data_IF_659673961504
#
_entry.id   IF_659673961504
#
_cell.length_a   1.000
_cell.length_b   1.000
_cell.length_c   1.000
_cell.angle_alpha   90.00
_cell.angle_beta   90.00
_cell.angle_gamma   90.00
#
_symmetry.space_group_name_H-M   'P 1'
#
loop_
_entity.id
_entity.type
_entity.pdbx_description
1 polymer ?
#
# COMPACT_ATOMS: atom_id res chain seq x y z
N UNK A 1 -21.22 13.86 -23.29
CA UNK A 1 -21.80 14.40 -21.72
C UNK A 1 -19.98 13.68 -20.36
N UNK A 2 -19.47 14.28 -20.87
CA UNK A 2 -18.29 14.36 -19.54
C UNK A 2 -19.25 14.81 -18.36
N UNK A 3 -19.46 14.05 -17.75
CA UNK A 3 -19.80 14.22 -16.27
C UNK A 3 -18.79 14.57 -15.83
N UNK A 4 -18.68 15.65 -14.53
CA UNK A 4 -17.45 16.02 -13.86
C UNK A 4 -17.53 15.07 -12.32
N UNK A 5 -16.38 14.09 -13.20
CA UNK A 5 -16.16 12.95 -12.70
C UNK A 5 -15.53 12.99 -11.22
N UNK A 6 -15.07 13.73 -10.22
CA UNK A 6 -14.62 14.27 -8.81
C UNK A 6 -15.88 15.14 -8.56
N UNK A 7 -16.89 15.12 -9.08
CA UNK A 7 -18.36 15.34 -8.03
C UNK A 7 -18.01 14.56 -6.70
N UNK A 8 -18.67 15.67 -5.88
CA UNK A 8 -18.53 15.62 -4.50
C UNK A 8 -19.61 14.14 -3.86
N UNK A 9 -20.31 14.03 -4.41
CA UNK A 9 -21.06 12.96 -4.70
C UNK A 9 -20.51 11.36 -4.96
N UNK A 10 -19.87 11.22 -5.88
CA UNK A 10 -19.01 10.14 -5.95
C UNK A 10 -17.85 10.24 -4.82
N UNK A 11 -17.48 10.76 -4.53
CA UNK A 11 -16.05 11.02 -3.45
C UNK A 11 -17.12 10.98 -1.99
N UNK A 12 -18.12 11.47 -1.54
CA UNK A 12 -18.64 11.16 -0.52
C UNK A 12 -18.97 9.25 -0.75
N UNK A 13 -19.80 8.63 -1.74
CA UNK A 13 -20.23 7.64 -2.11
C UNK A 13 -19.46 6.62 -1.82
N UNK A 14 -17.80 6.85 -2.50
CA UNK A 14 -17.00 5.91 -2.20
C UNK A 14 -15.57 5.89 -1.12
N UNK A 15 -16.19 6.57 -0.26
CA UNK A 15 -15.00 7.52 0.69
C UNK A 15 -14.30 6.45 1.19
N UNK A 16 -15.44 5.49 1.90
CA UNK A 16 -15.16 5.15 2.61
C UNK A 16 -14.79 3.69 2.34
N UNK A 17 -14.73 3.59 1.04
CA UNK A 17 -14.58 1.89 0.14
C UNK A 17 -12.51 2.02 -0.14
N UNK A 18 -12.50 3.14 -0.43
CA UNK A 18 -11.31 3.85 -0.53
C UNK A 18 -10.03 3.79 0.36
N UNK A 19 -10.63 4.32 1.50
CA UNK A 19 -9.90 4.27 2.62
C UNK A 19 -9.85 3.12 3.21
N UNK A 20 -10.94 1.77 3.65
CA UNK A 20 -10.62 0.34 3.34
C UNK A 20 -9.13 0.18 2.11
N UNK A 21 -9.59 0.15 1.24
CA UNK A 21 -8.58 -0.13 0.46
C UNK A 21 -7.08 0.53 0.97
N UNK A 22 -6.77 1.92 1.09
CA UNK A 22 -5.60 2.03 1.77
C UNK A 22 -5.05 1.77 2.55
N UNK A 23 -5.74 1.27 3.90
CA UNK A 23 -5.87 0.97 4.59
C UNK A 23 -5.45 -0.66 4.70
N UNK A 24 -6.03 -1.46 4.14
CA UNK A 24 -5.18 -3.08 3.18
C UNK A 24 -3.79 -2.48 2.52
N UNK A 25 -4.27 -1.67 1.99
CA UNK A 25 -2.61 -1.23 1.41
C UNK A 25 -1.33 -0.46 2.35
N UNK A 26 -1.95 -0.02 3.31
CA UNK A 26 -1.10 0.40 4.09
C UNK A 26 -0.65 -1.14 4.97
N UNK A 27 -1.08 -1.53 4.92
CA UNK A 27 -1.01 -3.25 5.42
C UNK A 27 -0.42 -4.26 5.18
N UNK A 28 -0.42 -4.29 3.44
CA UNK A 28 -0.01 -5.07 2.89
C UNK A 28 1.43 -6.11 3.05
N UNK A 29 2.34 -5.58 3.90
CA UNK A 29 3.23 -5.85 4.59
C UNK A 29 3.46 -6.48 5.74
N UNK A 30 2.55 -6.72 6.02
CA UNK A 30 2.21 -6.57 7.86
C UNK A 30 2.88 -7.95 8.49
N UNK A 31 2.95 -9.22 7.31
CA UNK A 31 3.34 -10.03 7.52
C UNK A 31 5.24 -10.24 7.62
N UNK A 32 5.52 -9.37 7.49
CA UNK A 32 7.12 -9.19 7.91
C UNK A 32 7.25 -8.59 9.52
N UNK A 33 5.94 -8.39 9.86
CA UNK A 33 5.68 -7.85 11.26
C UNK A 33 5.71 -9.24 12.58
N UNK A 34 6.48 -10.08 12.08
CA UNK A 34 6.88 -11.46 13.06
C UNK A 34 7.52 -11.91 12.70
N UNK A 35 8.12 -12.71 14.02
CA UNK A 35 9.59 -13.37 14.54
C UNK A 35 9.95 -14.29 13.32
N UNK A 36 9.01 -15.05 12.84
CA UNK A 36 9.36 -16.01 11.59
C UNK A 36 9.59 -15.18 10.41
N UNK A 37 9.39 -13.82 10.06
CA UNK A 37 10.16 -13.03 8.92
C UNK A 37 11.87 -12.94 9.56
N UNK A 38 12.03 -12.78 10.81
CA UNK A 38 13.56 -12.48 11.12
C UNK A 38 14.02 -13.71 11.04
N UNK A 39 13.72 -14.88 11.65
CA UNK A 39 14.36 -15.98 11.11
C UNK A 39 14.03 -16.49 9.93
N UNK A 40 13.60 -16.33 8.93
CA UNK A 40 13.97 -16.64 7.46
C UNK A 40 14.29 -15.49 7.09
N UNK A 41 14.50 -14.37 7.09
CA UNK A 41 15.82 -13.73 6.59
C UNK A 41 17.24 -13.87 7.52
N UNK A 42 17.35 -14.72 8.52
CA UNK A 42 18.80 -15.13 8.97
C UNK A 42 19.27 -16.86 8.67
N UNK A 43 18.22 -17.07 7.94
CA UNK A 43 17.68 -18.54 7.46
C UNK A 43 18.10 -20.32 8.96
N UNK A 44 17.55 -19.51 10.07
CA UNK A 44 17.26 -20.02 11.16
C UNK A 44 16.17 -20.62 11.09
N UNK A 45 14.93 -20.73 10.44
CA UNK A 45 13.62 -21.21 10.56
C UNK A 45 13.39 -22.63 10.17
N UNK A 46 15.10 -23.31 9.98
CA UNK A 46 15.50 -24.77 9.74
C UNK A 46 14.34 -25.05 8.25
N UNK A 47 14.00 -26.21 8.25
CA UNK A 47 12.86 -26.58 6.78
C UNK A 47 11.94 -25.69 6.72
N UNK A 48 11.16 -25.16 7.81
CA UNK A 48 10.09 -24.44 7.99
C UNK A 48 10.19 -23.84 6.65
N UNK A 49 9.31 -23.43 5.87
CA UNK A 49 9.24 -22.58 4.75
C UNK A 49 8.48 -21.28 5.16
N UNK A 50 8.98 -19.75 4.85
CA UNK A 50 7.77 -18.58 5.55
C UNK A 50 7.34 -17.91 3.94
N UNK A 51 6.46 -17.85 4.39
CA UNK A 51 5.93 -16.53 2.85
C UNK A 51 4.85 -15.70 3.87
N UNK A 52 5.43 -14.25 4.00
CA UNK A 52 5.02 -13.38 4.76
C UNK A 52 4.03 -12.67 4.66
N UNK A 53 3.39 -12.75 2.73
CA UNK A 53 2.35 -12.82 2.37
C UNK A 53 1.10 -13.32 1.49
N UNK A 54 1.23 -14.99 2.30
CA UNK A 54 0.17 -15.73 2.95
C UNK A 54 -0.04 -15.95 4.08
N UNK A 55 -0.35 -15.19 4.28
CA UNK A 55 0.20 -14.91 6.37
C UNK A 55 -1.74 -14.78 6.50
N UNK A 56 -2.53 -14.22 6.24
CA UNK A 56 -3.97 -13.95 6.59
C UNK A 56 -4.89 -15.58 7.02
N UNK A 57 -4.56 -16.62 5.80
CA UNK A 57 -5.30 -17.45 6.01
C UNK A 57 -6.43 -17.70 5.09
N UNK A 58 -6.83 -16.33 4.60
CA UNK A 58 -8.10 -16.24 3.76
C UNK A 58 -8.48 -17.29 2.70
N UNK A 59 -7.24 -18.01 2.07
CA UNK A 59 -7.23 -18.67 1.04
C UNK A 59 -8.06 -19.98 1.70
N UNK A 60 -7.09 -19.82 2.75
CA UNK A 60 -7.79 -21.68 3.72
C UNK A 60 -9.29 -21.39 3.63
N UNK A 61 -10.18 -20.22 4.02
CA UNK A 61 -11.68 -20.13 3.95
C UNK A 61 -12.33 -20.68 2.74
N UNK A 62 -11.63 -20.94 1.66
CA UNK A 62 -12.47 -21.47 0.45
C UNK A 62 -12.78 -22.90 0.59
N UNK A 63 -13.89 -22.82 0.80
CA UNK A 63 -14.72 -24.19 0.53
C UNK A 63 -15.15 -24.56 -0.57
N UNK A 64 -14.70 -24.50 -1.60
CA UNK A 64 -15.23 -25.05 -2.95
C UNK A 64 -13.96 -26.46 -3.23
N UNK A 65 -14.93 -27.59 -3.56
CA UNK A 65 -14.19 -29.10 -3.11
C UNK A 65 -12.94 -29.33 -3.93
N UNK A 66 -13.32 -28.40 -5.65
CA UNK A 66 -12.29 -28.06 -6.20
C UNK A 66 -10.83 -27.80 -5.87
N UNK A 67 -11.21 -26.88 -5.47
CA UNK A 67 -9.94 -25.98 -5.00
C UNK A 67 -9.10 -26.33 -3.96
N UNK A 68 -9.79 -26.69 -2.70
CA UNK A 68 -9.37 -27.34 -1.84
C UNK A 68 -7.74 -28.15 -1.97
N UNK A 69 -8.06 -28.96 -3.02
CA UNK A 69 -6.43 -29.86 -2.95
C UNK A 69 -5.60 -29.04 -3.61
N UNK A 70 -5.81 -27.41 -4.44
CA UNK A 70 -5.00 -26.60 -4.88
C UNK A 70 -4.50 -25.97 -3.56
N UNK A 71 -5.33 -25.47 -3.20
CA UNK A 71 -5.13 -24.68 -1.60
C UNK A 71 -3.96 -25.31 -0.92
N UNK A 72 -4.95 -26.64 -0.16
CA UNK A 72 -3.35 -27.60 0.59
C UNK A 72 -1.99 -27.79 -0.17
N UNK A 73 -1.92 -28.06 -1.62
CA UNK A 73 -0.38 -27.74 -1.95
C UNK A 73 -0.39 -26.66 -1.86
N UNK A 74 -1.10 -25.49 -1.79
CA UNK A 74 -0.08 -24.31 -1.84
C UNK A 74 0.73 -24.31 -0.25
N UNK A 75 -0.55 -24.90 0.69
CA UNK A 75 0.19 -24.58 2.24
C UNK A 75 0.88 -25.57 2.80
N UNK A 76 0.82 -26.72 2.04
CA UNK A 76 2.17 -27.68 2.66
C UNK A 76 3.60 -27.07 2.58
N UNK A 77 3.33 -25.97 1.94
CA UNK A 77 4.80 -25.31 1.59
C UNK A 77 5.08 -23.99 2.85
N UNK A 78 3.81 -23.81 3.03
CA UNK A 78 3.30 -22.18 4.34
C UNK A 78 3.42 -22.85 5.88
N UNK A 79 4.06 -22.72 6.51
CA UNK A 79 3.27 -22.87 7.77
C UNK A 79 2.02 -23.00 8.05
N UNK A 80 1.57 -24.27 8.35
CA UNK A 80 -0.02 -24.41 8.84
C UNK A 80 -0.60 -23.16 9.72
N UNK A 81 0.52 -22.93 10.60
CA UNK A 81 -0.01 -21.98 12.02
C UNK A 81 -0.03 -20.72 11.66
N UNK A 82 -1.21 -20.27 11.49
CA UNK A 82 -2.05 -19.35 11.59
C UNK A 82 -1.15 -17.97 11.81
N UNK A 83 -0.59 -17.08 11.39
CA UNK A 83 0.73 -16.15 11.68
C UNK A 83 -0.31 -14.97 12.20
N UNK A 84 -1.59 -14.50 12.38
CA UNK A 84 -2.60 -13.34 12.64
C UNK A 84 -3.43 -14.24 13.71
N UNK A 85 -3.79 -13.85 15.03
CA UNK A 85 -4.87 -14.14 15.69
C UNK A 85 -6.18 -14.11 14.78
N UNK A 86 -6.81 -15.27 15.47
CA UNK A 86 -8.22 -15.20 14.72
C UNK A 86 -9.06 -14.20 15.15
N UNK A 87 -8.94 -13.26 16.06
CA UNK A 87 -9.75 -11.94 15.81
C UNK A 87 -9.18 -10.81 15.06
N UNK A 88 -7.53 -10.94 14.21
CA UNK A 88 -7.33 -10.19 13.71
C UNK A 88 -7.49 -10.64 11.63
N UNK A 89 -7.98 -12.13 12.10
CA UNK A 89 -8.31 -12.58 10.56
C UNK A 89 -9.79 -11.96 10.05
N UNK A 90 -10.80 -12.33 11.39
CA UNK A 90 -11.99 -11.79 11.26
C UNK A 90 -12.18 -10.31 11.21
N UNK A 91 -11.02 -9.52 11.82
CA UNK A 91 -10.97 -8.07 11.39
C UNK A 91 -10.80 -8.02 9.83
N UNK A 92 -10.05 -8.90 9.79
CA UNK A 92 -9.39 -8.07 8.02
C UNK A 92 -10.58 -8.51 7.02
N UNK A 93 -11.49 -9.42 7.36
CA UNK A 93 -12.50 -10.42 6.48
C UNK A 93 -13.89 -9.58 6.19
N UNK A 94 -13.73 -8.79 7.69
CA UNK A 94 -15.17 -7.67 7.83
C UNK A 94 -15.15 -6.95 7.01
N UNK A 95 -14.12 -6.21 7.15
CA UNK A 95 -13.97 -4.99 6.75
C UNK A 95 -14.03 -5.30 4.73
N UNK A 96 -15.12 -5.10 4.70
CA UNK A 96 -15.33 -4.71 3.32
C UNK A 96 -14.77 -3.64 2.61
N UNK A 97 -14.52 -4.21 0.63
CA UNK A 97 -14.05 -2.86 0.07
C UNK A 97 -15.01 -2.94 -0.72
N UNK A 98 -15.49 -2.12 -1.35
CA UNK A 98 -16.70 -1.73 -2.51
C UNK A 98 -17.01 -0.77 -3.34
N UNK A 99 -15.10 -0.61 -4.18
CA UNK A 99 -15.30 0.35 -5.27
C UNK A 99 -16.03 0.34 -6.45
N UNK A 100 -15.62 1.83 -7.24
CA UNK A 100 -16.47 1.51 -8.32
C UNK A 100 -16.11 0.71 -9.51
N UNK A 101 -16.73 0.81 -10.58
CA UNK A 101 -16.02 0.25 -11.82
C UNK A 101 -14.67 1.14 -12.00
N UNK A 102 -13.95 -0.12 -13.16
CA UNK A 102 -14.07 -1.16 -13.36
C UNK A 102 -13.36 -1.83 -11.72
N UNK A 103 -13.01 -1.52 -10.16
CA UNK A 103 -12.88 -2.09 -9.45
C UNK A 103 -13.90 -2.92 -9.04
N UNK A 104 -15.10 -3.00 -9.23
CA UNK A 104 -16.10 -4.22 -8.77
C UNK A 104 -16.39 -4.95 -9.33
N UNK A 105 -15.26 -5.75 -9.76
CA UNK A 105 -15.32 -7.09 -10.54
C UNK A 105 -15.23 -8.25 -8.96
N UNK A 106 -15.32 -8.24 -8.04
CA UNK A 106 -15.90 -8.89 -6.94
C UNK A 106 -15.72 -8.07 -5.78
N UNK A 107 -16.53 -8.77 -4.79
CA UNK A 107 -16.51 -8.18 -3.04
C UNK A 107 -15.11 -8.57 -2.58
N UNK A 108 -14.03 -7.38 -2.05
CA UNK A 108 -12.97 -7.35 -1.64
C UNK A 108 -13.00 -7.35 -0.30
N UNK A 109 -12.32 -7.67 0.62
CA UNK A 109 -11.72 -7.37 1.81
C UNK A 109 -10.66 -6.86 2.57
N UNK A 110 -10.13 -6.32 3.40
CA UNK A 110 -8.69 -5.48 3.20
C UNK A 110 -7.49 -6.95 3.49
N UNK A 111 -7.96 -8.31 3.54
CA UNK A 111 -7.34 -9.24 3.51
C UNK A 111 -6.74 -9.76 2.61
N UNK A 112 -7.86 -9.75 1.14
CA UNK A 112 -7.31 -9.68 0.03
C UNK A 112 -5.99 -9.42 -0.53
N UNK A 113 -5.91 -7.76 -0.32
CA UNK A 113 -4.75 -7.11 -0.47
C UNK A 113 -3.50 -7.78 -0.16
N UNK A 114 -3.42 -8.28 1.53
CA UNK A 114 -2.57 -8.86 1.81
C UNK A 114 -1.97 -10.33 1.25
N UNK A 115 -3.18 -11.02 0.97
CA UNK A 115 -3.28 -12.59 0.92
C UNK A 115 -2.64 -12.79 -0.56
N UNK A 116 -2.96 -11.94 -1.20
CA UNK A 116 -3.00 -11.93 -2.83
C UNK A 116 -1.38 -11.12 -3.17
N UNK A 117 -0.74 -10.60 -2.53
CA UNK A 117 0.35 -9.96 -3.09
C UNK A 117 1.18 -11.07 -3.43
N UNK A 118 1.38 -12.39 -2.39
CA UNK A 118 1.94 -13.01 -2.29
C UNK A 118 2.51 -13.81 -3.51
N UNK A 119 1.46 -14.16 -3.92
CA UNK A 119 1.11 -15.25 -5.19
C UNK A 119 1.86 -14.38 -6.53
N UNK A 120 2.39 -13.58 -6.81
CA UNK A 120 2.95 -13.26 -7.65
C UNK A 120 4.43 -12.95 -8.14
N UNK A 121 5.15 -12.94 -6.63
CA UNK A 121 7.30 -12.62 -6.95
C UNK A 121 7.59 -13.39 -7.46
N UNK A 122 7.32 -14.51 -7.68
CA UNK A 122 8.66 -15.42 -8.24
C UNK A 122 7.59 -16.72 -9.79
N UNK A 123 6.54 -16.02 -10.42
CA UNK A 123 6.11 -16.87 -11.27
C UNK A 123 6.13 -16.03 -12.45
N UNK A 124 6.29 -16.16 -13.82
CA UNK A 124 6.01 -15.85 -15.44
C UNK A 124 4.49 -14.97 -15.33
N UNK A 125 4.25 -14.29 -14.48
CA UNK A 125 2.58 -14.29 -14.33
C UNK A 125 1.89 -13.18 -15.48
N UNK A 126 2.86 -13.09 -16.23
CA UNK A 126 1.80 -12.36 -17.39
C UNK A 126 0.89 -13.42 -18.13
N UNK A 127 0.84 -15.28 -17.79
CA UNK A 127 -0.21 -15.60 -17.99
C UNK A 127 -1.31 -15.50 -17.51
N UNK A 128 -1.29 -15.00 -16.03
CA UNK A 128 -2.47 -15.36 -15.23
C UNK A 128 -3.49 -14.12 -15.28
N UNK A 129 -2.89 -13.06 -15.77
CA UNK A 129 -4.20 -11.98 -16.11
C UNK A 129 -4.60 -11.80 -17.09
N UNK A 130 -4.22 -12.89 -18.36
CA UNK A 130 -5.01 -13.02 -19.88
C UNK A 130 -5.24 -14.00 -19.91
N UNK A 131 -6.61 -14.25 -20.97
CA UNK A 131 -7.64 -14.87 -21.62
C UNK A 131 -6.94 -16.38 -22.04
N UNK A 132 -5.76 -16.18 -22.88
CA UNK A 132 -5.13 -17.28 -23.40
C UNK A 132 -4.36 -18.33 -22.02
N UNK A 133 -4.00 -17.59 -21.04
CA UNK A 133 -3.88 -17.96 -19.99
C UNK A 133 -4.69 -19.00 -19.10
N UNK A 134 -5.71 -17.97 -18.85
CA UNK A 134 -7.14 -18.59 -18.33
C UNK A 134 -7.69 -19.86 -18.66
N UNK A 135 -7.79 -19.82 -20.57
CA UNK A 135 -8.45 -20.85 -20.89
C UNK A 135 -7.54 -22.41 -21.13
N UNK A 136 -6.11 -21.60 -21.20
CA UNK A 136 -5.33 -22.85 -21.32
C UNK A 136 -5.24 -23.69 -19.55
N UNK A 137 -5.38 -22.71 -18.83
CA UNK A 137 -6.04 -23.47 -17.27
C UNK A 137 -6.72 -24.15 -17.45
N UNK A 138 -8.15 -23.82 -17.53
CA UNK A 138 -9.64 -24.08 -17.39
C UNK A 138 -9.77 -25.75 -18.15
N UNK A 139 -8.58 -25.52 -19.29
CA UNK A 139 -8.77 -27.10 -20.05
C UNK A 139 -7.89 -28.10 -19.65
N UNK A 140 -7.38 -27.99 -18.23
CA UNK A 140 -6.55 -28.86 -17.37
C UNK A 140 -7.18 -29.85 -16.82
N UNK A 141 -6.94 -31.00 -16.37
CA UNK A 141 -7.62 -32.03 -15.53
C UNK A 141 -6.97 -31.21 -14.06
N UNK A 142 -7.71 -31.91 -13.14
CA UNK A 142 -7.14 -31.86 -11.78
C UNK A 142 -6.18 -32.84 -11.61
N UNK A 143 -5.88 -33.44 -11.96
CA UNK A 143 -4.13 -33.93 -12.47
C UNK A 143 -3.21 -33.20 -12.72
N UNK A 144 -3.41 -32.67 -14.17
CA UNK A 144 -2.37 -31.65 -14.73
C UNK A 144 -2.54 -30.01 -13.65
N UNK A 145 -3.54 -29.66 -13.18
CA UNK A 145 -3.15 -28.91 -12.63
C UNK A 145 -1.97 -28.75 -10.79
N UNK A 146 -2.51 -30.68 -10.59
CA UNK A 146 -1.73 -30.58 -9.43
C UNK A 146 0.22 -31.14 -9.87
N UNK A 147 0.16 -31.64 -11.00
CA UNK A 147 1.81 -31.56 -11.94
C UNK A 147 2.14 -30.18 -11.66
N UNK A 148 1.23 -29.21 -12.43
CA UNK A 148 1.70 -27.53 -12.44
C UNK A 148 2.08 -27.21 -11.54
N UNK A 149 1.15 -27.40 -10.21
CA UNK A 149 1.28 -26.58 -9.25
C UNK A 149 2.85 -27.37 -8.55
N UNK A 150 3.09 -28.55 -8.59
CA UNK A 150 3.85 -29.25 -8.14
C UNK A 150 5.40 -28.65 -8.87
N UNK A 151 5.45 -28.18 -10.01
CA UNK A 151 6.40 -28.19 -11.10
C UNK A 151 7.02 -26.12 -10.95
N UNK A 152 5.81 -25.34 -11.30
CA UNK A 152 5.96 -23.76 -11.07
C UNK A 152 4.86 -23.35 -9.52
N UNK A 153 6.10 -23.17 -8.55
CA UNK A 153 5.01 -22.80 -7.42
C UNK A 153 3.92 -21.97 -7.22
N UNK A 154 3.43 -21.38 -8.09
CA UNK A 154 2.97 -20.06 -7.87
C UNK A 154 2.25 -19.68 -8.96
N UNK A 155 1.83 -20.84 -10.03
CA UNK A 155 0.38 -20.45 -10.56
C UNK A 155 -0.71 -20.43 -10.29
N UNK A 156 -1.13 -20.12 -9.17
CA UNK A 156 -2.43 -20.79 -8.63
C UNK A 156 -3.78 -19.87 -7.90
N UNK A 157 -3.76 -18.26 -8.42
CA UNK A 157 -4.47 -17.33 -7.83
C UNK A 157 -5.76 -17.48 -8.96
N UNK A 158 -5.87 -17.97 -9.77
CA UNK A 158 -6.79 -18.23 -10.86
C UNK A 158 -7.55 -19.78 -10.66
N UNK A 159 -6.81 -20.49 -10.34
CA UNK A 159 -7.38 -21.81 -9.94
C UNK A 159 -8.02 -21.49 -8.51
N UNK A 160 -7.68 -20.63 -7.41
CA UNK A 160 -8.31 -20.79 -6.17
C UNK A 160 -9.54 -19.52 -6.88
N UNK A 161 -9.31 -18.40 -7.24
CA UNK A 161 -10.19 -17.52 -7.58
C UNK A 161 -11.01 -17.90 -9.01
N UNK A 162 -12.54 -17.46 -9.00
CA UNK A 162 -12.81 -17.71 -10.34
C UNK A 162 -12.44 -16.86 -11.27
N UNK A 163 -12.09 -15.39 -10.83
CA UNK A 163 -11.43 -14.52 -11.83
C UNK A 163 -10.51 -14.01 -10.64
N UNK A 164 -9.29 -13.59 -11.35
CA UNK A 164 -8.45 -12.84 -10.52
C UNK A 164 -8.75 -11.38 -10.45
N UNK A 165 -8.49 -10.77 -9.62
CA UNK A 165 -8.72 -9.55 -9.11
C UNK A 165 -8.12 -8.26 -9.50
N UNK A 166 -9.01 -7.42 -10.14
CA UNK A 166 -8.41 -5.85 -10.86
C UNK A 166 -7.76 -5.36 -9.41
N UNK A 167 -8.26 -4.90 -7.96
CA UNK A 167 -7.50 -4.15 -7.40
C UNK A 167 -6.39 -4.96 -6.97
N UNK A 168 -6.36 -6.73 -6.81
CA UNK A 168 -4.94 -6.94 -6.42
C UNK A 168 -3.87 -7.00 -7.32
N UNK A 169 -4.54 -6.72 -8.69
CA UNK A 169 -3.14 -6.30 -9.37
C UNK A 169 -3.08 -5.12 -10.02
N UNK A 170 -4.07 -4.22 -9.46
CA UNK A 170 -3.64 -2.59 -9.06
C UNK A 170 -2.25 -2.83 -7.93
N UNK A 171 -2.64 -3.49 -6.68
CA UNK A 171 -1.92 -3.44 -5.55
C UNK A 171 -0.41 -4.10 -6.08
N UNK A 172 -0.10 -5.06 -6.68
CA UNK A 172 0.94 -5.69 -7.38
C UNK A 172 1.70 -4.52 -8.33
N UNK A 173 0.96 -3.55 -8.97
CA UNK A 173 1.94 -2.75 -9.96
C UNK A 173 1.68 -1.42 -8.66
N UNK A 174 1.32 -1.15 -7.64
CA UNK A 174 1.34 -0.09 -6.81
C UNK A 174 2.71 -0.55 -6.02
N UNK A 175 2.93 -1.74 -5.07
CA UNK A 175 4.13 -2.41 -4.68
C UNK A 175 5.17 -2.03 -5.25
N UNK A 176 5.12 -2.58 -6.38
CA UNK A 176 6.46 -2.47 -7.65
C UNK A 176 6.80 -1.32 -7.93
N UNK A 177 6.26 -0.02 -8.18
CA UNK A 177 6.16 1.39 -8.29
C UNK A 177 6.88 1.46 -6.95
N UNK A 178 6.19 1.43 -5.56
CA UNK A 178 6.98 1.75 -4.39
C UNK A 178 7.97 1.19 -3.94
N UNK A 179 8.77 -0.41 -4.27
CA UNK A 179 9.39 -1.28 -3.98
C UNK A 179 11.09 -0.61 -5.09
N UNK A 180 10.75 0.48 -5.81
CA UNK A 180 11.47 0.61 -6.82
C UNK A 180 11.85 -0.91 -8.13
N UNK A 181 11.28 -0.99 -9.31
CA UNK A 181 11.22 -1.96 -9.69
C UNK A 181 13.02 -1.75 -10.13
N UNK A 182 14.40 -1.20 -9.98
CA UNK A 182 15.07 -0.56 -10.41
C UNK A 182 16.33 -0.64 -9.47
N UNK A 183 16.21 -1.95 -8.24
CA UNK A 183 16.62 -2.71 -7.40
C UNK A 183 17.78 -3.17 -8.52
N UNK A 184 17.51 -3.99 -9.42
CA UNK A 184 18.28 -4.63 -9.96
C UNK A 184 19.90 -3.79 -10.38
N UNK A 185 19.70 -2.51 -10.41
CA UNK A 185 21.00 -1.76 -10.18
C UNK A 185 21.96 -1.49 -9.21
N UNK A 186 20.93 -1.44 -7.75
CA UNK A 186 21.80 -1.26 -6.50
C UNK A 186 22.38 -2.34 -5.85
N UNK A 187 23.86 -2.82 -5.91
CA UNK A 187 25.32 -3.29 -5.01
C UNK A 187 24.24 -3.65 -3.67
N UNK A 188 23.41 -4.82 -3.29
CA UNK A 188 22.57 -5.22 -2.37
C UNK A 188 23.53 -6.26 -1.71
N UNK A 189 24.33 -6.40 -0.11
CA UNK A 189 24.59 -7.65 0.49
C UNK A 189 23.26 -7.90 1.64
N UNK A 190 22.98 -9.22 1.56
CA UNK A 190 22.37 -10.04 2.64
C UNK A 190 23.11 -9.61 3.69
N UNK A 191 21.91 -9.71 4.81
CA UNK A 191 22.75 -9.63 6.22
C UNK A 191 23.74 -10.94 5.96
N UNK A 192 25.40 -10.67 7.00
CA UNK A 192 26.10 -11.25 6.82
C UNK A 192 26.18 -11.45 8.37
N UNK A 193 25.69 -12.41 9.28
CA UNK A 193 25.67 -13.10 10.29
C UNK A 193 24.64 -13.07 11.26
N UNK A 194 24.43 -13.27 12.69
CA UNK A 194 22.98 -13.34 13.50
C UNK A 194 22.29 -12.66 13.84
N UNK A 195 22.47 -11.14 13.18
CA UNK A 195 21.73 -9.43 13.64
C UNK A 195 21.18 -9.33 12.03
N UNK A 196 20.12 -8.30 12.43
CA UNK A 196 19.36 -8.48 11.42
C UNK A 196 19.22 -6.49 11.58
N UNK A 197 19.61 -5.62 10.83
CA UNK A 197 19.66 -4.49 10.99
C UNK A 197 18.89 -3.52 10.42
N UNK A 198 17.92 -2.33 11.01
CA UNK A 198 17.53 -1.38 10.27
C UNK A 198 18.28 0.20 10.26
N UNK A 199 18.34 0.20 9.01
CA UNK A 199 18.90 1.82 8.97
C UNK A 199 18.69 2.94 9.39
N UNK A 200 19.30 4.25 9.05
CA UNK A 200 18.42 5.56 8.65
C UNK A 200 18.82 5.56 7.66
N UNK A 201 18.51 6.75 6.73
CA UNK A 201 19.27 7.37 5.73
C UNK A 201 20.62 7.45 5.51
N UNK A 202 20.99 8.35 6.46
CA UNK A 202 22.20 8.53 6.66
C UNK A 202 23.15 7.61 7.90
N UNK A 203 22.72 6.29 7.20
CA UNK A 203 23.49 4.84 8.18
C UNK A 203 23.93 4.72 9.40
N UNK A 204 23.30 5.14 10.51
CA UNK A 204 23.08 4.83 11.34
C UNK A 204 22.27 3.78 11.46
N UNK A 205 22.83 2.62 12.36
CA UNK A 205 21.71 1.51 12.56
C UNK A 205 21.47 0.99 14.01
N UNK A 206 20.23 0.33 13.80
CA UNK A 206 19.36 -0.53 15.05
C UNK A 206 19.38 -1.86 15.02
N UNK A 207 20.34 -2.71 15.92
CA UNK A 207 19.56 -3.98 15.69
C UNK A 207 18.09 -4.35 15.94
N UNK A 208 17.70 -5.44 15.14
CA UNK A 208 16.67 -5.95 15.33
C UNK A 208 16.75 -7.20 16.10
N UNK A 209 15.71 -7.88 17.06
CA UNK A 209 15.55 -9.18 17.12
C UNK A 209 14.55 -9.66 17.33
N UNK A 210 14.00 -10.81 17.46
CA UNK A 210 12.37 -11.93 17.70
C UNK A 210 12.35 -11.11 18.74
N UNK A 211 12.57 -11.11 20.02
CA UNK A 211 11.33 -10.68 21.03
C UNK A 211 11.15 -9.34 20.46
N UNK A 212 11.70 -8.29 19.74
CA UNK A 212 10.85 -6.98 19.38
C UNK A 212 10.31 -7.03 18.91
N UNK A 213 10.25 -7.95 17.71
CA UNK A 213 8.90 -8.39 16.83
C UNK A 213 8.36 -8.71 17.29
N UNK A 214 8.42 -9.92 18.23
CA UNK A 214 7.01 -10.63 18.83
C UNK A 214 6.05 -9.79 19.73
N UNK A 215 6.81 -9.06 20.54
CA UNK A 215 5.99 -7.57 21.71
C UNK A 215 5.25 -6.70 20.30
N UNK A 216 5.85 -6.09 19.07
CA UNK A 216 5.49 -5.49 17.71
C UNK A 216 4.48 -6.02 17.12
N UNK A 217 4.34 -7.77 16.81
CA UNK A 217 3.51 -8.19 16.48
C UNK A 217 1.80 -8.15 17.59
N UNK A 218 1.89 -8.45 18.32
CA UNK A 218 1.06 -9.03 19.50
C UNK A 218 0.46 -7.37 19.96
N UNK A 219 1.30 -5.98 19.81
CA UNK A 219 0.94 -4.65 20.09
C UNK A 219 0.23 -4.00 18.92
N UNK A 220 0.14 -4.65 17.59
CA UNK A 220 -0.18 -4.36 16.35
C UNK A 220 -1.71 -5.07 16.19
N UNK A 221 -1.51 -6.18 16.52
CA UNK A 221 -2.89 -6.71 16.44
C UNK A 221 -3.76 -6.92 17.13
N UNK A 222 -3.93 -6.21 18.82
CA UNK A 222 -4.45 -5.83 19.87
C UNK A 222 -5.03 -4.58 19.28
N UNK A 223 -4.06 -3.61 18.69
CA UNK A 223 -4.70 -2.61 18.23
C UNK A 223 -5.95 -2.61 16.39
N UNK A 224 -5.44 -3.69 15.92
CA UNK A 224 -5.74 -3.79 14.87
C UNK A 224 -7.54 -4.06 14.77
N UNK A 225 -7.84 -4.70 16.01
CA UNK A 225 -8.85 -5.51 16.66
C UNK A 225 -9.82 -4.36 17.24
N UNK A 226 -9.06 -3.21 17.44
CA UNK A 226 -9.78 -2.30 17.84
C UNK A 226 -10.17 -0.95 17.47
N UNK A 227 -9.29 -1.01 16.02
CA UNK A 227 -9.32 0.43 15.38
C UNK A 227 -10.81 0.39 14.08
N UNK A 228 -10.78 1.80 13.53
CA UNK A 228 -11.81 1.75 12.71
C UNK A 228 -11.22 2.06 11.59
N UNK A 229 -11.23 1.71 9.94
CA UNK A 229 -9.97 1.78 9.13
C UNK A 229 -10.79 2.73 8.27
N UNK A 230 -12.37 3.35 8.71
CA UNK A 230 -13.13 4.00 7.97
C UNK A 230 -12.59 5.49 8.43
N UNK A 231 -11.25 5.81 9.14
CA UNK A 231 -10.97 6.89 9.19
C UNK A 231 -9.41 6.93 9.12
N UNK A 232 -9.16 6.84 7.87
CA UNK A 232 -7.75 6.65 7.36
C UNK A 232 -6.50 7.75 7.78
N UNK A 233 -6.62 8.80 8.40
CA UNK A 233 -6.06 9.77 9.11
C UNK A 233 -5.52 9.17 10.58
N UNK A 234 -6.38 8.49 11.31
CA UNK A 234 -6.52 8.38 12.61
C UNK A 234 -5.67 6.53 12.54
N UNK A 235 -5.91 5.97 11.83
CA UNK A 235 -5.28 4.84 10.90
C UNK A 235 -4.22 4.66 11.18
N UNK A 236 -3.87 5.71 10.18
CA UNK A 236 -2.45 6.00 9.81
C UNK A 236 -1.60 6.31 11.22
N UNK A 237 -1.66 7.27 11.43
CA UNK A 237 -1.22 7.67 12.57
C UNK A 237 -1.18 7.07 14.11
N UNK A 238 -1.90 5.82 14.05
CA UNK A 238 -1.66 5.03 15.09
C UNK A 238 -1.13 3.90 14.97
N UNK A 239 -0.70 3.44 13.86
CA UNK A 239 0.48 2.23 13.26
C UNK A 239 1.40 2.64 12.63
N UNK A 240 2.02 3.88 11.92
CA UNK A 240 3.08 4.40 12.24
C UNK A 240 4.35 3.97 12.88
N UNK A 241 3.94 4.77 14.33
CA UNK A 241 5.17 4.55 14.82
C UNK A 241 5.74 3.00 15.42
N UNK A 242 4.55 1.95 15.11
CA UNK A 242 4.95 0.55 15.15
C UNK A 242 5.47 0.21 14.01
N UNK A 243 4.75 0.47 12.64
CA UNK A 243 5.20 0.19 11.48
C UNK A 243 7.03 0.46 11.36
N UNK A 244 7.22 2.01 11.53
CA UNK A 244 8.59 2.53 11.67
C UNK A 244 9.87 1.53 12.61
N UNK A 245 9.23 1.31 13.08
CA UNK A 245 10.41 -0.01 13.78
C UNK A 245 10.27 -1.18 13.22
N UNK A 246 9.70 -1.68 12.24
CA UNK A 246 9.99 -2.73 11.39
C UNK A 246 9.81 -2.68 10.22
N UNK A 247 10.99 -3.54 9.71
CA UNK A 247 11.96 -3.78 8.35
C UNK A 247 11.38 -4.36 7.63
N UNK A 248 11.30 -3.41 5.83
CA UNK A 248 10.86 -3.82 4.87
C UNK A 248 11.59 -4.81 4.27
N UNK A 249 12.80 -4.18 4.31
CA UNK A 249 13.93 -4.69 3.61
C UNK A 249 15.13 -4.85 4.04
N UNK A 250 15.83 -6.32 3.91
CA UNK A 250 17.29 -6.65 5.02
C UNK A 250 18.16 -6.38 4.32
N UNK A 251 18.63 -6.16 3.20
CA UNK A 251 19.72 -5.97 2.48
C UNK A 251 20.00 -4.35 2.30
N UNK A 252 21.60 -4.41 2.94
CA UNK A 252 22.16 -3.01 2.68
C UNK A 252 22.38 -2.69 1.11
N UNK A 253 22.57 -1.62 0.93
CA UNK A 253 22.24 -0.48 2.05
C UNK A 253 20.76 0.12 2.03
N UNK A 254 19.51 -0.93 0.86
CA UNK A 254 18.16 -0.09 1.30
C UNK A 254 17.46 -0.91 2.91
N UNK A 255 17.87 -1.22 3.99
CA UNK A 255 17.67 -1.42 5.12
C UNK A 255 17.31 -0.66 5.81
N UNK A 256 17.12 0.77 5.03
CA UNK A 256 17.07 2.45 5.67
C UNK A 256 15.40 2.07 5.24
N UNK A 257 14.61 1.31 4.80
CA UNK A 257 13.58 1.07 4.51
C UNK A 257 12.17 0.47 5.57
N UNK A 258 11.84 1.54 5.83
CA UNK A 258 10.59 0.84 6.96
C UNK A 258 9.32 0.18 6.48
N UNK A 259 8.32 -1.14 7.20
CA UNK A 259 7.18 -1.45 6.77
C UNK A 259 6.43 -0.23 6.67
N UNK A 260 6.58 1.04 7.20
CA UNK A 260 5.41 2.27 7.39
C UNK A 260 5.62 2.97 5.82
N UNK A 261 7.32 2.77 5.36
CA UNK A 261 8.03 3.67 4.19
C UNK A 261 6.80 2.97 3.09
N UNK A 262 6.88 1.93 3.10
CA UNK A 262 6.42 1.00 2.31
C UNK A 262 5.32 0.40 2.00
N UNK A 263 4.42 0.64 3.09
CA UNK A 263 3.31 0.57 2.94
C UNK A 263 2.78 1.93 2.74
N UNK A 264 3.02 3.19 3.08
CA UNK A 264 2.15 4.70 2.97
C UNK A 264 2.75 4.63 1.37
N UNK A 265 3.52 4.70 0.60
CA UNK A 265 4.10 4.64 -0.53
C UNK A 265 3.10 3.83 -1.22
N UNK A 266 2.83 2.51 -0.74
CA UNK A 266 2.08 1.39 -2.08
C UNK A 266 0.28 2.35 -1.72
N UNK A 267 0.09 2.64 -0.83
CA UNK A 267 -1.26 3.54 -0.53
C UNK A 267 -1.33 4.37 -1.55
N UNK A 268 -0.34 5.07 -1.33
CA UNK A 268 -0.77 6.60 -2.26
C UNK A 268 -0.29 6.05 -3.89
N UNK A 269 0.23 4.84 -4.59
CA UNK A 269 0.27 4.72 -5.57
C UNK A 269 -1.42 4.34 -5.46
N UNK A 270 -1.76 3.01 -4.79
CA UNK A 270 -3.05 2.63 -4.98
C UNK A 270 -4.36 3.37 -4.85
N UNK A 271 -3.77 4.06 -4.39
CA UNK A 271 -5.63 5.51 -4.14
C UNK A 271 -5.42 6.19 -5.69
N UNK A 272 -4.41 6.73 -6.04
CA UNK A 272 -3.88 7.14 -7.12
C UNK A 272 -4.53 6.23 -8.50
N UNK A 273 -4.04 5.24 -8.36
CA UNK A 273 -4.59 4.41 -8.84
C UNK A 273 -6.26 3.91 -9.57
N UNK A 274 -6.97 3.72 -8.52
CA UNK A 274 -7.87 3.93 -8.02
C UNK A 274 -8.86 4.96 -8.89
N UNK A 275 -8.71 5.58 -8.75
CA UNK A 275 -9.02 7.14 -9.15
C UNK A 275 -8.69 7.05 -11.20
N UNK A 276 -7.37 6.43 -10.89
CA UNK A 276 -7.36 6.70 -12.73
C UNK A 276 -7.59 5.80 -13.03
N UNK A 277 -8.12 4.47 -12.71
CA UNK A 277 -8.38 3.30 -13.29
C UNK A 277 -10.26 4.10 -13.36
N UNK A 278 -10.83 4.54 -12.68
CA UNK A 278 -12.59 4.53 -12.39
C UNK A 278 -12.86 5.75 -13.62
N UNK A 279 -11.94 6.49 -13.86
CA UNK A 279 -12.57 7.52 -14.55
C UNK A 279 -11.74 7.38 -16.29
N UNK A 280 -10.47 7.02 -16.46
CA UNK A 280 -9.97 7.11 -17.22
C UNK A 280 -10.27 5.43 -18.23
N UNK A 281 -10.57 4.44 -17.54
CA UNK A 281 -11.17 3.30 -17.80
C UNK A 281 -11.97 2.49 -16.92
N UNK A 282 -13.08 3.17 -17.12
CA UNK A 282 -14.01 2.85 -16.24
C UNK A 282 -14.75 1.31 -16.54
N UNK A 283 -14.01 0.72 -17.97
CA UNK A 283 -14.32 -0.66 -18.61
C UNK A 283 -13.56 -1.60 -18.62
N UNK A 284 -12.26 -1.48 -18.29
CA UNK A 284 -10.53 -1.74 -18.01
C UNK A 284 -11.43 -3.63 -17.88
N UNK A 285 -10.68 -4.32 -18.96
CA UNK A 285 -11.05 -6.06 -18.28
C UNK A 285 -9.12 -6.32 -17.56
N UNK A 286 -8.91 -8.01 -17.01
CA UNK A 286 -7.99 -8.10 -16.85
C UNK A 286 -6.95 -8.39 -17.83
N UNK A 287 -7.23 -8.26 -19.13
CA UNK A 287 -6.22 -9.00 -20.03
C UNK A 287 -5.93 -7.69 -20.51
N UNK A 288 -6.96 -6.23 -20.69
CA UNK A 288 -6.11 -5.10 -21.14
C UNK A 288 -5.69 -4.51 -19.92
N UNK A 289 -5.72 -4.48 -19.00
CA UNK A 289 -4.86 -3.93 -17.69
C UNK A 289 -3.64 -4.61 -18.47
N UNK A 290 -3.72 -5.85 -18.12
CA UNK A 290 -2.43 -6.64 -18.17
C UNK A 290 -1.47 -6.27 -18.97
N UNK A 291 -1.98 -6.42 -20.50
CA UNK A 291 -1.16 -6.15 -21.69
C UNK A 291 -0.82 -4.92 -22.02
N UNK A 292 -1.90 -3.96 -21.46
CA UNK A 292 -1.64 -2.18 -21.63
C UNK A 292 -0.92 -1.68 -20.54
N UNK A 293 -1.73 -1.83 -19.32
CA UNK A 293 -0.80 -1.31 -18.05
C UNK A 293 -0.36 -1.99 -17.46
N UNK A 294 0.14 -3.15 -17.33
CA UNK A 294 0.98 -4.63 -16.68
C UNK A 294 2.64 -3.96 -17.05
N UNK A 295 2.94 -3.54 -18.60
CA UNK A 295 4.04 -3.96 -19.08
C UNK A 295 4.83 -2.67 -18.33
N UNK A 296 5.70 -2.46 -17.95
CA UNK A 296 7.51 -1.76 -17.25
C UNK A 296 7.16 -0.16 -17.10
N UNK A 297 6.41 0.33 -18.16
CA UNK A 297 6.41 1.54 -19.02
C UNK A 297 5.17 2.21 -18.77
N UNK A 298 3.85 1.60 -18.70
CA UNK A 298 2.44 2.15 -18.69
C UNK A 298 2.16 2.53 -17.41
N UNK A 299 2.46 1.78 -16.18
CA UNK A 299 1.54 2.24 -15.40
C UNK A 299 1.94 3.40 -14.90
N UNK A 300 2.94 4.35 -15.22
CA UNK A 300 3.30 5.93 -14.90
C UNK A 300 2.48 6.71 -15.58
N UNK A 301 1.31 6.27 -16.17
CA UNK A 301 -0.10 6.69 -16.90
C UNK A 301 -0.91 6.78 -15.35
N UNK A 302 -0.65 6.15 -13.89
CA UNK A 302 -1.61 5.87 -12.81
C UNK A 302 -1.51 6.77 -11.93
N UNK A 303 -0.06 8.05 -11.97
CA UNK A 303 -0.07 8.57 -11.23
C UNK A 303 1.12 10.21 -11.78
N UNK A 304 0.58 10.84 -10.73
CA UNK A 304 1.28 12.41 -11.35
C UNK A 304 1.88 12.51 -9.96
N UNK A 305 2.82 13.33 -9.78
CA UNK A 305 3.49 14.45 -8.45
C UNK A 305 3.06 15.72 -8.82
N UNK A 306 2.37 15.73 -7.59
CA UNK A 306 2.10 17.64 -7.32
C UNK A 306 2.80 17.55 -6.50
N UNK A 307 3.39 19.18 -6.71
CA UNK A 307 4.33 19.83 -5.26
C UNK A 307 3.50 20.70 -4.92
N UNK A 308 3.44 21.48 -4.29
CA UNK A 308 3.02 22.60 -3.33
C UNK A 308 4.48 23.10 -2.48
N UNK A 309 4.90 24.36 -3.04
CA UNK A 309 6.02 24.86 -2.94
C UNK A 309 5.90 26.59 -2.10
N UNK A 310 5.98 26.85 -1.08
CA UNK A 310 6.43 27.87 -0.60
C UNK A 310 7.80 27.98 -0.09
N UNK A 311 8.16 29.63 0.28
CA UNK A 311 9.54 29.63 0.95
C UNK A 311 9.00 29.86 1.99
N UNK A 312 8.99 29.04 2.72
CA UNK A 312 9.09 29.06 4.65
C UNK A 312 10.23 29.01 5.01
N UNK A 313 11.47 28.75 4.43
CA UNK A 313 12.79 29.19 5.43
C UNK A 313 12.49 30.65 5.43
N UNK A 314 12.21 31.30 3.97
CA UNK A 314 12.23 33.15 4.56
C UNK A 314 11.57 33.32 5.63
N UNK A 315 10.16 32.72 5.31
CA UNK A 315 9.09 33.42 6.06
C UNK A 315 9.63 32.68 7.50
N UNK A 316 10.54 31.87 7.96
CA UNK A 316 10.55 31.32 9.73
C UNK A 316 11.77 32.05 9.62
N UNK A 317 12.36 32.38 9.00
CA UNK A 317 13.72 33.58 9.15
C UNK A 317 13.79 35.09 9.45
N UNK A 318 12.43 35.13 9.10
CA UNK A 318 11.96 36.67 9.04
C UNK A 318 11.84 37.02 10.67
N UNK A 319 12.10 35.63 11.57
CA UNK A 319 11.33 35.95 13.04
C UNK A 319 12.12 37.24 13.86
N UNK A 320 11.19 37.94 14.79
CA UNK A 320 12.43 38.74 14.96
C UNK A 320 13.15 38.47 16.62
N UNK A 321 12.19 37.09 16.95
CA UNK A 321 12.95 36.37 18.58
C UNK A 321 11.99 34.72 18.39
N UNK A 322 12.59 34.32 19.27
CA UNK A 322 12.12 32.84 19.41
C UNK A 322 10.40 32.68 19.45
N UNK A 323 9.52 33.49 20.63
CA UNK A 323 8.30 33.58 20.26
C UNK A 323 7.97 33.81 18.90
N UNK A 324 8.07 34.57 17.85
CA UNK A 324 8.21 34.73 16.75
C UNK A 324 8.09 33.60 15.93
N UNK A 325 9.10 33.17 16.10
CA UNK A 325 9.57 32.17 14.90
C UNK A 325 8.77 30.29 15.54
N UNK A 326 8.33 30.48 16.88
CA UNK A 326 7.14 29.71 17.14
C UNK A 326 5.83 29.37 16.64
N UNK A 327 5.54 31.02 16.96
CA UNK A 327 4.19 31.48 15.69
C UNK A 327 4.46 30.87 14.88
N UNK A 328 5.29 31.79 13.70
CA UNK A 328 5.38 31.10 12.14
C UNK A 328 5.58 29.86 12.11
N UNK A 329 6.07 29.20 12.37
CA UNK A 329 6.31 27.63 12.96
C UNK A 329 4.75 26.89 12.63
N UNK A 330 3.87 27.33 13.63
CA UNK A 330 3.01 26.78 13.69
C UNK A 330 2.10 27.01 12.90
N UNK A 331 2.05 28.48 12.62
CA UNK A 331 1.35 28.94 11.15
C UNK A 331 1.65 27.90 9.92
N UNK A 332 2.87 27.68 9.48
CA UNK A 332 3.58 26.99 8.42
C UNK A 332 2.79 25.54 8.44
N UNK A 333 2.80 25.05 9.92
CA UNK A 333 2.38 23.72 10.19
C UNK A 333 0.90 23.18 9.83
N UNK A 334 0.47 24.36 9.88
CA UNK A 334 -1.08 24.17 10.35
C UNK A 334 -1.95 24.33 8.94
N UNK A 335 -0.68 25.17 7.58
CA UNK A 335 -1.23 25.39 6.86
C UNK A 335 -0.89 24.17 5.97
N UNK A 336 0.63 23.71 5.95
CA UNK A 336 0.50 22.76 5.06
C UNK A 336 -0.46 21.34 5.49
N UNK A 337 -0.82 21.39 6.82
CA UNK A 337 -1.59 20.25 7.43
C UNK A 337 -2.89 20.69 7.05
N UNK A 338 -3.30 21.67 6.30
CA UNK A 338 -5.10 22.22 5.93
C UNK A 338 -4.91 21.79 4.61
N UNK A 339 -3.87 21.77 3.86
CA UNK A 339 -4.00 21.41 2.34
C UNK A 339 -3.98 19.80 2.51
N UNK A 340 -3.37 19.34 3.08
CA UNK A 340 -2.87 17.54 3.45
C UNK A 340 -4.58 17.15 3.61
N UNK A 341 -5.19 17.70 4.78
CA UNK A 341 -6.35 17.03 5.72
C UNK A 341 -7.38 17.32 4.23
N UNK A 342 -7.47 18.65 3.38
CA UNK A 342 -8.38 18.68 2.44
C UNK A 342 -7.83 17.39 1.73
N UNK A 343 -6.92 16.99 0.69
CA UNK A 343 -7.13 16.50 -0.50
C UNK A 343 -6.58 15.07 -0.44
N UNK A 344 -6.21 14.39 1.04
CA UNK A 344 -5.56 13.04 1.30
C UNK A 344 -6.92 12.36 2.34
N UNK A 345 -7.54 13.61 2.82
CA UNK A 345 -8.56 12.91 4.30
C UNK A 345 -9.87 12.97 3.42
N UNK A 346 -10.27 14.49 3.89
CA UNK A 346 -11.32 14.63 2.93
C UNK A 346 -11.66 14.75 1.76
N UNK A 347 -11.12 14.51 0.93
CA UNK A 347 -11.14 14.28 -0.27
C UNK A 347 -10.34 12.86 -0.57
N UNK A 348 -10.64 12.47 -0.71
CA UNK A 348 -9.08 11.03 -0.84
C UNK A 348 -8.26 10.97 -2.04
N UNK A 349 -8.00 12.05 -2.69
CA UNK A 349 -7.51 12.15 -4.06
C UNK A 349 -6.06 11.76 -4.24
N UNK A 350 -5.20 12.49 -3.63
CA UNK A 350 -4.09 12.68 -3.21
C UNK A 350 -3.26 11.83 -1.67
N UNK A 351 -2.16 11.78 -1.91
CA UNK A 351 -1.20 11.16 -0.53
C UNK A 351 -0.02 12.06 -0.53
N UNK A 352 0.23 12.43 0.79
CA UNK A 352 1.62 13.51 0.54
C UNK A 352 2.43 11.97 0.38
N UNK A 353 3.29 12.31 0.57
CA UNK A 353 4.24 11.51 0.38
C UNK A 353 6.34 12.12 0.34
N UNK A 354 6.12 13.32 0.90
CA UNK A 354 7.25 14.18 1.44
C UNK A 354 6.71 15.32 1.59
N UNK A 355 7.13 16.07 2.49
CA UNK A 355 6.82 17.39 3.22
C UNK A 355 8.57 17.89 4.12
N UNK A 356 8.72 19.45 4.10
CA UNK A 356 9.14 20.31 4.26
C UNK A 356 9.22 21.53 4.77
N UNK A 357 9.65 22.43 5.44
CA UNK A 357 9.63 23.97 6.05
C UNK A 357 8.63 24.67 4.22
N UNK A 358 9.55 23.98 3.12
CA UNK A 358 9.27 25.07 1.32
C UNK A 358 7.95 24.17 1.23
N UNK A 359 7.18 22.91 2.03
CA UNK A 359 6.23 22.61 1.51
C UNK A 359 6.12 20.83 1.39
N UNK A 360 5.34 20.69 0.35
CA UNK A 360 4.84 19.40 0.28
C UNK A 360 4.62 18.47 -0.74
N UNK A 361 5.22 17.30 -1.25
CA UNK A 361 4.98 16.28 -2.43
C UNK A 361 3.77 15.49 -2.49
N UNK A 362 2.85 15.41 -3.35
CA UNK A 362 1.85 14.62 -2.89
C UNK A 362 1.41 13.72 -4.68
N UNK A 363 1.55 11.80 -4.22
CA UNK A 363 1.48 11.50 -5.40
C UNK A 363 -0.45 11.29 -5.95
N UNK A 364 -0.74 12.06 -6.98
CA UNK A 364 -2.18 12.22 -7.40
C UNK A 364 -2.59 11.09 -9.01
N UNK A 365 -3.68 11.09 -8.99
CA UNK A 365 -4.11 10.53 -10.02
C UNK A 365 -3.22 11.15 -11.60
N UNK A 366 -2.77 10.71 -12.65
CA UNK A 366 -2.78 10.98 -13.97
C UNK A 366 -3.60 11.34 -15.08
N UNK A 367 -4.47 12.47 -14.44
CA UNK A 367 -5.53 13.08 -15.07
C UNK A 367 -5.59 14.60 -14.91
N UNK A 368 -5.99 15.26 -15.92
CA UNK A 368 -6.21 16.74 -15.96
C UNK A 368 -6.73 17.90 -15.37
N UNK A 369 -8.35 16.97 -15.50
CA UNK A 369 -8.83 17.73 -14.83
C UNK A 369 -8.94 17.96 -13.34
N UNK A 370 -8.33 16.58 -12.37
CA UNK A 370 -8.27 16.16 -10.87
C UNK A 370 -7.21 17.66 -10.80
N UNK A 371 -6.08 17.49 -11.47
CA UNK A 371 -4.53 18.69 -11.66
C UNK A 371 -5.56 19.63 -11.48
N UNK A 372 -6.24 20.41 -12.40
CA UNK A 372 -6.47 21.67 -12.03
C UNK A 372 -7.81 22.14 -11.17
N UNK A 373 -8.31 20.97 -10.64
CA UNK A 373 -9.22 21.03 -9.35
C UNK A 373 -8.24 21.21 -7.77
N UNK A 374 -7.34 20.37 -8.09
CA UNK A 374 -6.36 20.50 -6.64
C UNK A 374 -5.47 21.83 -6.96
N UNK A 375 -5.05 21.99 -7.77
CA UNK A 375 -4.87 23.63 -7.82
C UNK A 375 -5.31 24.67 -7.88
N UNK A 376 -6.72 24.75 -8.12
CA UNK A 376 -7.65 25.52 -7.51
C UNK A 376 -8.12 25.49 -5.88
N UNK A 377 -7.97 24.32 -5.46
CA UNK A 377 -8.21 23.71 -3.92
C UNK A 377 -6.95 25.02 -3.33
N UNK A 378 -6.24 24.22 -4.01
CA UNK A 378 -4.61 24.63 -2.96
C UNK A 378 -4.60 26.64 -3.35
N UNK A 379 -4.63 26.88 -3.98
CA UNK A 379 -4.76 27.96 -4.46
C UNK A 379 -5.98 29.26 -3.37
N UNK A 380 -7.34 28.42 -3.31
CA UNK A 380 -7.94 29.41 -1.93
C UNK A 380 -7.29 29.28 -0.79
N UNK A 381 -6.97 27.73 -0.39
CA UNK A 381 -6.18 27.88 0.73
C UNK A 381 -5.34 28.66 1.25
N UNK A 382 -4.88 28.53 0.67
CA UNK A 382 -3.20 29.37 0.36
C UNK A 382 -3.45 31.08 0.48
N UNK A 383 -4.65 31.44 -0.25
CA UNK A 383 -5.17 32.88 -0.10
C UNK A 383 -5.96 33.05 1.65
N UNK A 384 -6.59 32.01 1.34
CA UNK A 384 -7.24 32.51 2.92
C UNK A 384 -6.38 32.44 3.93
N UNK A 385 -5.44 31.79 3.96
CA UNK A 385 -4.37 31.79 4.95
C UNK A 385 -3.10 33.21 5.23
N UNK A 386 -2.94 33.14 4.02
CA UNK A 386 -2.21 34.63 3.91
C UNK A 386 -2.52 35.86 3.91
N UNK A 387 -4.51 36.20 4.07
CA UNK A 387 -4.78 36.76 4.78
C UNK A 387 -5.02 36.42 5.70
N UNK A 388 -5.14 35.93 6.52
CA UNK A 388 -5.21 35.65 8.25
C UNK A 388 -3.75 36.20 8.83
N UNK A 389 -3.08 35.86 8.52
CA UNK A 389 -1.47 36.10 8.97
C UNK A 389 -0.85 37.71 8.69
N UNK A 390 -1.37 38.34 7.09
CA UNK A 390 -1.26 39.39 7.26
C UNK A 390 -1.78 40.35 8.61
N UNK A 391 -3.22 39.93 8.87
CA UNK A 391 -3.99 40.55 10.03
C UNK A 391 -3.59 40.24 11.35
N UNK A 392 -3.30 39.35 11.61
CA UNK A 392 -1.86 39.20 13.15
C UNK A 392 -0.90 40.29 13.21
N UNK A 393 -0.31 40.32 11.74
CA UNK A 393 0.93 41.05 12.07
C UNK A 393 0.56 42.75 12.22
N UNK A 394 -0.73 43.07 11.69
CA UNK A 394 -0.86 44.58 12.34
C UNK A 394 -1.74 44.39 13.77
N UNK A 395 -1.63 44.15 14.57
CA UNK A 395 -1.78 44.25 15.64
C UNK A 395 -0.60 43.58 16.63
#
# INVERSE_FOLDING_TARGET
MTENLLDKSVIDEYKNSIYLACAGAYLHNLGKITPEFIKYQKNTLGDEKYCFQLISGILSNIKDPSKIKVIEEIFKTVPSNHVFLEGTKKWLINNKIELMSPLDDRTYCMGDILEFLGVHDKCNCDKLYNNAGREEIRNFKDTDLLKIAKKDKILKLNLILDSTSLLTHLMKLCHHGASGGEKQSIFSENPSGDFIYISTPFGREKQIDEKTYWCLKKSVEEKLQQTDANNLETFINFFEPMFKEAVADTQRPINNISIHDIGHTGMAFLKSGIWTLAIRWPKVTHDEFNKCLGKERNYLKLWRLLSYRIDGQSFLFDATNLSDFKTRKNALENDLNNIQNRIEFRYPIATEIYRDENGSAFIYPDLEEVADELKSTISKLSQYNLSLHENISSN
#
